data_IF_329873069280
#
_entry.id   IF_329873069280
#
_cell.length_a   1.000
_cell.length_b   1.000
_cell.length_c   1.000
_cell.angle_alpha   90.00
_cell.angle_beta   90.00
_cell.angle_gamma   90.00
#
_symmetry.space_group_name_H-M   'P 1'
#
loop_
_entity.id
_entity.type
_entity.pdbx_description
1 polymer ?
#
# COMPACT_ATOMS: atom_id res chain seq x y z
N UNK A 1 -6.72 -19.44 -13.50
CA UNK A 1 -6.65 -17.79 -13.32
C UNK A 1 -6.54 -17.31 -14.15
N UNK A 2 -7.23 -16.34 -14.68
CA UNK A 2 -6.98 -15.20 -15.52
C UNK A 2 -6.17 -13.77 -14.99
N UNK A 3 -5.35 -13.06 -15.52
CA UNK A 3 -4.49 -12.24 -14.84
C UNK A 3 -5.07 -10.95 -14.36
N UNK A 4 -6.27 -11.25 -14.43
CA UNK A 4 -6.47 -9.84 -13.42
C UNK A 4 -7.07 -11.22 -11.94
N UNK A 5 -7.42 -11.91 -11.59
CA UNK A 5 -7.65 -12.83 -11.02
C UNK A 5 -6.30 -13.03 -10.27
N UNK A 6 -5.47 -12.77 -11.05
CA UNK A 6 -4.11 -13.86 -10.07
C UNK A 6 -3.55 -12.33 -9.66
N UNK A 7 -3.55 -11.03 -10.51
CA UNK A 7 -3.14 -9.39 -9.89
C UNK A 7 -4.14 -9.32 -8.54
N UNK A 8 -5.58 -9.85 -8.99
CA UNK A 8 -5.94 -9.49 -7.28
C UNK A 8 -5.55 -10.05 -6.24
N UNK A 9 -5.09 -11.71 -6.43
CA UNK A 9 -4.40 -12.46 -5.75
C UNK A 9 -3.55 -12.40 -5.14
N UNK A 10 -2.70 -11.59 -5.84
CA UNK A 10 -1.28 -11.18 -5.94
C UNK A 10 -1.33 -9.74 -4.44
N UNK A 11 -2.04 -8.86 -5.21
CA UNK A 11 -2.36 -7.86 -3.80
C UNK A 11 -3.19 -8.27 -2.54
N UNK A 12 -3.96 -9.40 -2.79
CA UNK A 12 -4.08 -10.06 -1.40
C UNK A 12 -2.92 -10.39 -0.65
N UNK A 13 -2.00 -11.34 -1.32
CA UNK A 13 -1.00 -11.98 -0.72
C UNK A 13 0.04 -11.22 -0.22
N UNK A 14 0.05 -10.35 -1.11
CA UNK A 14 0.88 -8.85 -0.34
C UNK A 14 0.70 -8.84 1.15
N UNK A 15 -0.60 -7.68 1.16
CA UNK A 15 -1.19 -7.55 2.37
C UNK A 15 -1.38 -8.56 3.58
N UNK A 16 -1.34 -9.54 3.02
CA UNK A 16 -1.64 -10.81 4.18
C UNK A 16 -0.35 -11.31 4.66
N UNK A 17 0.82 -11.13 3.62
CA UNK A 17 2.18 -11.24 4.05
C UNK A 17 2.53 -10.30 5.37
N UNK A 18 2.30 -8.95 5.46
CA UNK A 18 2.99 -7.92 6.38
C UNK A 18 1.40 -8.08 7.20
N UNK A 19 0.64 -8.12 7.23
CA UNK A 19 -0.55 -7.76 8.47
C UNK A 19 -0.76 -9.19 9.39
N UNK A 20 -1.23 -8.55 10.77
CA UNK A 20 -0.88 -9.66 11.75
C UNK A 20 0.15 -10.01 12.25
N UNK A 21 1.40 -9.86 11.93
CA UNK A 21 2.29 -9.95 12.90
C UNK A 21 2.73 -9.13 14.18
N UNK A 22 1.94 -7.68 14.38
CA UNK A 22 1.63 -6.52 15.41
C UNK A 22 0.09 -6.99 15.45
N UNK A 23 -0.68 -6.46 16.64
CA UNK A 23 -1.93 -5.87 16.44
C UNK A 23 -3.51 -6.71 16.12
N UNK A 24 -4.05 -6.41 15.50
CA UNK A 24 -4.94 -7.34 14.71
C UNK A 24 -4.82 -7.59 13.41
N UNK A 25 -4.86 -8.97 13.04
CA UNK A 25 -4.85 -9.85 12.36
C UNK A 25 -5.41 -9.66 11.10
N UNK A 26 -6.39 -8.50 10.95
CA UNK A 26 -6.56 -8.07 9.65
C UNK A 26 -6.19 -7.33 8.89
N UNK A 27 -5.31 -6.12 10.12
CA UNK A 27 -4.62 -4.48 9.75
C UNK A 27 -3.08 -5.00 9.88
N UNK A 28 -2.61 -3.59 9.03
CA UNK A 28 -1.61 -3.52 9.16
C UNK A 28 -1.25 -2.27 10.27
N UNK A 29 -0.91 -2.27 11.24
CA UNK A 29 0.29 -1.27 12.32
C UNK A 29 0.99 -0.72 11.21
N UNK A 30 1.07 0.62 12.22
CA UNK A 30 2.45 1.40 11.49
C UNK A 30 3.70 0.71 11.38
N UNK A 31 3.78 -0.06 12.14
CA UNK A 31 5.00 -0.91 11.65
C UNK A 31 5.30 -1.62 10.61
N UNK A 32 3.68 -2.27 10.27
CA UNK A 32 3.89 -3.51 9.53
C UNK A 32 3.81 -2.83 8.03
N UNK A 33 2.97 -1.65 8.27
CA UNK A 33 2.94 -0.63 6.88
C UNK A 33 4.14 -0.25 6.25
N UNK A 34 5.21 0.73 7.05
CA UNK A 34 6.67 0.75 6.64
C UNK A 34 7.23 -0.11 6.51
N UNK A 35 6.97 -1.75 7.01
CA UNK A 35 8.36 -2.78 6.40
C UNK A 35 7.73 -3.43 4.79
N UNK A 36 6.19 -3.08 4.64
CA UNK A 36 5.11 -3.14 3.49
C UNK A 36 6.14 -2.37 2.58
N UNK A 37 6.03 -1.24 2.65
CA UNK A 37 6.60 -0.04 2.01
C UNK A 37 7.81 0.22 1.54
N UNK A 38 8.88 -0.02 2.89
CA UNK A 38 10.23 -0.46 2.34
C UNK A 38 10.20 -1.55 0.97
N UNK A 39 9.92 -3.03 1.06
CA UNK A 39 9.92 -3.97 0.55
C UNK A 39 9.24 -4.31 -0.95
N UNK A 40 8.19 -3.50 -0.50
CA UNK A 40 6.94 -3.69 -1.81
C UNK A 40 6.96 -2.48 -2.83
N UNK A 41 7.21 -1.12 -2.25
CA UNK A 41 7.40 -0.20 -2.84
C UNK A 41 8.35 0.82 -3.03
N UNK A 42 9.90 0.26 -3.11
CA UNK A 42 11.19 1.19 -2.63
C UNK A 42 11.45 2.13 -3.40
N UNK A 43 10.63 2.75 -4.43
CA UNK A 43 11.06 3.73 -5.28
C UNK A 43 9.70 4.84 -4.59
N UNK A 44 9.18 4.62 -3.65
CA UNK A 44 8.17 5.36 -2.77
C UNK A 44 8.53 5.81 -2.30
N UNK A 45 9.40 5.61 -1.48
CA UNK A 45 10.21 6.11 -0.38
C UNK A 45 11.89 6.93 -0.35
N UNK A 46 12.36 6.97 -1.49
CA UNK A 46 13.80 7.21 -2.03
C UNK A 46 14.04 8.62 -1.20
N UNK A 47 12.91 9.29 -0.86
CA UNK A 47 12.99 10.67 -0.44
C UNK A 47 13.32 10.71 1.17
N UNK A 48 14.31 11.36 1.52
CA UNK A 48 15.19 11.06 2.89
C UNK A 48 14.53 11.88 4.21
N UNK A 49 12.64 11.94 4.06
CA UNK A 49 12.07 11.91 4.91
C UNK A 49 10.77 11.15 5.85
N UNK A 50 11.74 9.66 5.79
CA UNK A 50 11.13 8.18 5.78
C UNK A 50 10.19 8.42 6.90
N UNK A 51 10.36 8.85 8.62
CA UNK A 51 9.25 9.14 9.52
C UNK A 51 8.33 9.45 9.37
N UNK A 52 8.04 10.72 8.74
CA UNK A 52 6.83 11.75 8.44
C UNK A 52 6.31 10.95 7.35
N UNK A 53 6.58 10.34 6.02
CA UNK A 53 6.34 10.21 5.04
C UNK A 53 4.96 8.75 5.41
N UNK A 54 5.55 8.03 5.98
CA UNK A 54 4.69 7.22 6.76
C UNK A 54 3.73 7.24 7.75
N UNK A 55 4.07 7.97 8.85
CA UNK A 55 3.08 8.60 9.52
C UNK A 55 1.98 9.68 8.54
N UNK A 56 2.26 10.42 7.75
CA UNK A 56 1.41 10.78 7.11
C UNK A 56 0.48 10.26 5.83
N UNK A 57 1.37 9.43 5.78
CA UNK A 57 0.10 7.87 4.48
C UNK A 57 -0.55 7.07 5.55
N UNK A 58 0.06 6.75 6.93
CA UNK A 58 -1.17 6.06 7.62
C UNK A 58 -2.24 7.03 8.24
N UNK A 59 -2.38 7.95 8.32
CA UNK A 59 -3.24 9.39 8.07
C UNK A 59 -3.66 9.39 7.16
N UNK A 60 -3.75 9.29 6.25
CA UNK A 60 -3.86 9.66 4.71
C UNK A 60 -5.04 8.48 4.83
N UNK A 61 -4.54 6.90 4.92
CA UNK A 61 -5.45 5.66 4.56
C UNK A 61 -6.41 5.39 5.68
N UNK A 62 -6.01 5.43 7.00
CA UNK A 62 -6.46 5.38 7.94
C UNK A 62 -7.86 6.39 8.01
N UNK A 63 -8.89 5.87 7.64
CA UNK A 63 -10.20 6.22 6.80
C UNK A 63 -11.06 6.06 8.50
N UNK A 64 -11.05 5.11 8.96
CA UNK A 64 -11.61 5.05 10.28
C UNK A 64 -11.06 5.15 11.43
N UNK A 65 -9.85 5.57 11.51
CA UNK A 65 -9.43 6.46 12.78
C UNK A 65 -9.02 5.57 13.91
N UNK A 66 -8.79 4.05 13.38
CA UNK A 66 -8.37 2.94 13.92
C UNK A 66 -6.61 3.25 14.64
N UNK A 67 -6.21 4.20 13.78
CA UNK A 67 -4.76 3.67 14.10
C UNK A 67 -3.52 2.95 13.03
N UNK A 68 -4.75 1.74 12.49
CA UNK A 68 -4.32 0.99 11.78
C UNK A 68 -5.15 0.67 10.26
N UNK A 69 -4.27 -0.05 9.60
CA UNK A 69 -4.76 0.11 7.91
C UNK A 69 -5.63 -1.87 7.65
N UNK A 70 -7.00 -0.78 7.07
CA UNK A 70 -7.23 -2.74 6.81
C UNK A 70 -7.27 -2.99 5.47
N UNK A 71 -7.57 -4.21 5.32
CA UNK A 71 -7.78 -3.81 3.53
C UNK A 71 -8.35 -3.03 2.42
N UNK A 72 -9.40 -2.89 2.94
CA UNK A 72 -9.88 -2.00 2.41
C UNK A 72 -9.45 -0.27 2.26
N UNK A 73 -8.83 0.09 3.37
CA UNK A 73 -7.93 1.28 3.23
C UNK A 73 -7.03 0.97 2.14
N UNK A 74 -6.25 -0.26 2.50
CA UNK A 74 -5.05 -0.70 1.74
C UNK A 74 -5.43 -0.83 -0.09
N UNK A 75 -6.40 -1.56 -0.32
CA UNK A 75 -6.66 -1.23 -1.39
C UNK A 75 -7.14 -0.34 -2.25
N UNK A 76 -7.68 0.84 -1.73
CA UNK A 76 -7.68 2.39 -2.23
C UNK A 76 -6.62 2.91 -2.43
N UNK A 77 -5.65 2.72 -1.63
CA UNK A 77 -4.25 3.17 -1.61
C UNK A 77 -3.85 2.37 -2.81
N UNK A 78 -3.53 1.12 -3.30
CA UNK A 78 -3.07 0.94 -4.48
C UNK A 78 -3.70 0.85 -5.90
N UNK A 79 -5.22 1.49 -5.52
CA UNK A 79 -5.73 1.86 -6.66
C UNK A 79 -5.40 3.30 -6.89
N UNK A 80 -5.40 4.12 -6.22
CA UNK A 80 -4.45 5.33 -6.10
C UNK A 80 -3.42 5.80 -7.09
N UNK A 81 -2.35 4.25 -6.11
CA UNK A 81 -1.34 4.72 -6.72
C UNK A 81 -1.32 3.99 -8.50
N UNK A 82 -1.68 3.08 -8.89
CA UNK A 82 -2.75 2.44 -10.11
C UNK A 82 -2.46 3.59 -11.00
N UNK A 83 -3.87 3.89 -10.57
CA UNK A 83 -4.23 5.36 -11.16
C UNK A 83 -3.34 6.12 -11.63
N UNK A 84 -2.60 6.49 -10.38
CA UNK A 84 -1.34 7.97 -10.72
C UNK A 84 -0.18 7.32 -12.18
N UNK A 85 0.33 5.90 -11.44
CA UNK A 85 1.02 5.39 -12.99
C UNK A 85 0.53 5.42 -13.77
N UNK A 86 -0.58 4.71 -14.13
CA UNK A 86 -1.64 5.01 -15.06
C UNK A 86 -1.33 6.33 -16.00
N UNK A 87 -1.43 7.38 -15.32
CA UNK A 87 -1.50 8.50 -15.96
C UNK A 87 -0.20 9.30 -16.29
N UNK A 88 0.44 8.79 -15.55
CA UNK A 88 1.99 9.12 -15.62
C UNK A 88 2.69 8.08 -17.03
N UNK A 89 2.10 6.70 -17.30
CA UNK A 89 2.79 5.76 -18.45
C UNK A 89 1.54 6.36 -19.57
N UNK A 90 0.46 7.28 -19.83
CA UNK A 90 -0.35 7.83 -20.80
C UNK A 90 0.20 8.80 -20.97
N UNK A 91 0.72 9.98 -20.00
CA UNK A 91 1.74 11.34 -19.84
C UNK A 91 2.69 10.83 -20.96
N UNK A 92 3.61 9.74 -21.15
CA UNK A 92 4.78 9.37 -21.25
C UNK A 92 4.98 8.68 -22.51
N UNK A 93 4.02 8.10 -23.02
CA UNK A 93 3.41 7.69 -24.47
C UNK A 93 3.74 6.39 -24.41
N UNK A 94 4.01 5.34 -22.96
CA UNK A 94 4.19 4.09 -22.53
C UNK A 94 2.91 3.71 -22.87
N UNK A 95 2.80 2.43 -23.16
CA UNK A 95 1.51 1.52 -23.45
C UNK A 95 0.68 1.83 -21.98
#
# INVERSE_FOLDING_TARGET
MTELETAMGMIINVFARYAGGEGNKQSLTKGELKVLMEKELPGFLQTKRDRDAVDKLLKDLDANGDAEVDFNEFIVFVAMLTAACHKFFERAGLP
#
